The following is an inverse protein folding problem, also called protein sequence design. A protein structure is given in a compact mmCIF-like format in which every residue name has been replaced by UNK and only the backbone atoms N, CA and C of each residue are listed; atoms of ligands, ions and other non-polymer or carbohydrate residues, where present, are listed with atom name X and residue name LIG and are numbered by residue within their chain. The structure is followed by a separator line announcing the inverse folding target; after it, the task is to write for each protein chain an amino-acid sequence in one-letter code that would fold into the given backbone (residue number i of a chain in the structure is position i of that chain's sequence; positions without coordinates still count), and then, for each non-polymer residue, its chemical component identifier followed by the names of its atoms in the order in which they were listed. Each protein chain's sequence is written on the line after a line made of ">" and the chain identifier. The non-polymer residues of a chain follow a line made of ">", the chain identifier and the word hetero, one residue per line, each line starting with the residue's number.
data_IF_838241110559
#
_entry.id   IF_838241110559
#
_cell.length_a   1.000
_cell.length_b   1.000
_cell.length_c   1.000
_cell.angle_alpha   90.00
_cell.angle_beta   90.00
_cell.angle_gamma   90.00
#
_symmetry.space_group_name_H-M   'P 1'
#
loop_
_entity.id
_entity.type
_entity.pdbx_description
1 polymer ?
#
# COMPACT_ATOMS: atom_id res chain seq x y z
N UNK A 1 43.21 -4.85 -2.53
CA UNK A 1 42.42 -3.80 -2.94
C UNK A 1 42.65 -2.68 -3.20
N UNK A 2 42.43 -2.06 -4.41
CA UNK A 2 42.62 -0.49 -4.85
C UNK A 2 42.27 0.39 -4.70
N UNK A 3 42.55 1.11 -3.95
CA UNK A 3 42.35 2.44 -3.00
C UNK A 3 42.17 3.24 -4.15
N UNK A 4 40.26 3.31 -4.35
CA UNK A 4 40.02 4.10 -5.42
C UNK A 4 40.11 5.33 -5.26
N UNK A 5 41.27 6.47 -6.04
CA UNK A 5 41.41 7.59 -5.72
C UNK A 5 40.47 8.62 -6.13
N UNK A 6 40.55 9.67 -5.17
CA UNK A 6 38.86 10.50 -5.44
C UNK A 6 40.00 11.85 -6.28
N UNK A 7 38.70 11.65 -7.18
CA UNK A 7 39.52 12.21 -8.62
C UNK A 7 38.07 13.52 -9.00
N UNK A 8 37.50 13.99 -8.01
CA UNK A 8 36.48 15.05 -7.59
C UNK A 8 37.68 16.59 -7.82
N UNK A 9 38.57 16.35 -7.45
CA UNK A 9 39.22 17.78 -7.39
C UNK A 9 40.15 17.88 -9.23
N UNK A 10 40.51 17.01 -9.85
CA UNK A 10 40.83 16.40 -11.19
C UNK A 10 39.11 16.97 -12.23
N UNK A 11 38.30 16.11 -11.57
CA UNK A 11 37.10 17.10 -11.94
C UNK A 11 36.90 18.42 -12.36
N UNK A 12 36.57 18.95 -11.27
CA UNK A 12 36.74 20.36 -10.86
C UNK A 12 38.12 21.31 -11.87
N UNK A 13 38.73 20.91 -11.79
CA UNK A 13 39.81 21.15 -13.00
C UNK A 13 39.73 21.63 -14.48
N UNK A 14 39.29 19.86 -14.46
CA UNK A 14 39.05 19.94 -15.98
C UNK A 14 37.80 20.76 -16.50
N UNK A 15 36.49 20.96 -15.98
CA UNK A 15 35.60 21.63 -16.13
C UNK A 15 35.90 23.06 -16.06
N UNK A 16 36.56 23.54 -14.75
CA UNK A 16 37.45 24.87 -15.40
C UNK A 16 37.94 25.42 -16.51
N UNK A 17 38.95 24.37 -16.72
CA UNK A 17 39.83 24.51 -17.99
C UNK A 17 38.81 24.51 -19.30
N UNK A 18 37.86 23.89 -19.33
CA UNK A 18 36.94 23.81 -20.21
C UNK A 18 36.05 24.79 -20.54
N UNK A 19 35.42 25.41 -19.11
CA UNK A 19 34.87 26.55 -19.05
C UNK A 19 35.77 27.59 -19.76
N UNK A 20 37.23 28.20 -19.23
CA UNK A 20 37.98 28.82 -20.14
C UNK A 20 38.16 28.63 -21.50
N UNK A 21 38.31 27.71 -21.90
CA UNK A 21 38.25 27.46 -23.54
C UNK A 21 37.06 27.63 -24.16
N UNK A 22 36.00 27.90 -23.81
CA UNK A 22 34.51 28.64 -24.44
C UNK A 22 34.35 29.79 -23.90
N UNK A 23 35.30 30.32 -23.46
CA UNK A 23 35.28 31.82 -23.02
C UNK A 23 34.29 32.27 -22.62
N UNK A 24 34.21 31.48 -20.67
CA UNK A 24 33.14 32.06 -19.70
C UNK A 24 33.94 33.02 -19.01
N UNK A 25 33.30 33.55 -18.65
CA UNK A 25 33.41 34.80 -17.97
C UNK A 25 33.78 34.51 -16.58
N UNK A 26 35.13 35.23 -15.92
CA UNK A 26 34.96 34.83 -14.61
C UNK A 26 33.82 34.45 -13.26
N UNK A 27 32.53 35.53 -13.64
CA UNK A 27 31.84 35.23 -12.31
C UNK A 27 30.91 34.04 -12.60
N UNK A 28 30.63 33.78 -14.16
CA UNK A 28 30.07 32.34 -14.40
C UNK A 28 31.23 31.08 -14.30
N UNK A 29 32.83 31.54 -14.25
CA UNK A 29 33.46 30.66 -13.62
C UNK A 29 32.77 30.15 -11.78
N UNK A 30 33.34 31.26 -11.32
CA UNK A 30 32.92 31.42 -10.03
C UNK A 30 31.79 30.26 -9.23
N UNK A 31 30.14 30.87 -10.02
CA UNK A 31 28.83 30.44 -10.05
C UNK A 31 29.24 29.08 -10.46
N UNK A 32 29.65 28.60 -11.34
CA UNK A 32 29.74 26.87 -12.01
C UNK A 32 31.04 26.03 -11.07
N UNK A 33 31.67 26.73 -10.14
CA UNK A 33 32.24 26.17 -8.95
C UNK A 33 32.08 25.84 -7.66
N UNK A 34 31.25 27.35 -7.51
CA UNK A 34 30.34 27.11 -6.57
C UNK A 34 29.11 26.14 -6.66
N UNK A 35 28.63 25.73 -7.76
CA UNK A 35 27.26 24.73 -7.93
C UNK A 35 27.78 23.64 -7.36
N UNK A 36 29.18 23.28 -7.88
CA UNK A 36 29.86 21.72 -7.38
C UNK A 36 29.89 21.78 -5.56
N UNK A 37 29.94 22.83 -4.52
CA UNK A 37 30.37 22.60 -3.70
C UNK A 37 29.00 22.71 -2.49
N UNK A 38 27.88 23.27 -3.30
CA UNK A 38 26.48 23.36 -2.41
C UNK A 38 25.55 22.84 -3.90
N UNK A 39 25.26 21.55 -3.47
CA UNK A 39 23.90 21.07 -4.83
C UNK A 39 22.84 22.55 -4.76
N UNK A 40 22.20 22.60 -5.27
CA UNK A 40 20.92 23.75 -5.90
C UNK A 40 20.33 22.81 -5.01
N UNK A 41 19.12 22.86 -4.29
CA UNK A 41 17.80 21.97 -3.61
C UNK A 41 17.24 21.90 -4.77
N UNK A 42 16.68 20.52 -4.71
CA UNK A 42 16.49 19.88 -5.97
C UNK A 42 14.73 20.14 -5.55
N UNK A 43 14.29 20.95 -6.11
CA UNK A 43 12.95 21.22 -6.47
C UNK A 43 12.32 20.22 -6.52
N UNK A 44 11.30 19.59 -5.07
CA UNK A 44 10.46 18.93 -5.22
C UNK A 44 9.34 18.44 -6.27
N UNK A 45 9.39 17.36 -7.20
CA UNK A 45 8.55 17.75 -8.13
C UNK A 45 6.81 17.73 -7.14
N UNK A 46 5.42 18.07 -7.77
CA UNK A 46 4.04 17.67 -7.38
C UNK A 46 3.76 16.50 -6.30
N UNK A 47 4.26 15.33 -7.67
CA UNK A 47 4.06 14.01 -7.26
C UNK A 47 4.65 13.82 -5.93
N UNK A 48 6.00 14.06 -5.62
CA UNK A 48 6.81 13.19 -4.55
C UNK A 48 6.13 14.48 -3.40
N UNK A 49 5.79 15.94 -3.21
CA UNK A 49 5.83 16.26 -2.16
C UNK A 49 4.25 15.61 -1.92
N UNK A 50 3.28 15.14 -2.79
CA UNK A 50 1.78 14.33 -2.56
C UNK A 50 2.40 13.35 -1.64
N UNK A 51 2.92 12.69 -2.22
CA UNK A 51 3.57 11.25 -2.22
C UNK A 51 4.31 11.26 -0.34
N UNK A 52 5.05 12.05 0.14
CA UNK A 52 5.72 12.61 1.53
C UNK A 52 4.06 13.22 2.13
N UNK A 53 3.74 13.60 1.80
CA UNK A 53 2.33 14.26 2.45
C UNK A 53 1.58 12.71 3.01
N UNK A 54 0.91 11.69 2.09
CA UNK A 54 0.66 10.17 2.22
C UNK A 54 1.28 9.72 2.99
N UNK A 55 2.51 9.72 3.19
CA UNK A 55 3.22 8.98 3.79
C UNK A 55 3.09 9.27 5.40
N UNK A 56 3.39 10.58 5.59
CA UNK A 56 3.15 11.31 6.24
C UNK A 56 1.59 10.96 7.56
N UNK A 57 0.55 10.84 6.56
CA UNK A 57 -0.90 10.46 6.50
C UNK A 57 -1.01 9.01 7.64
N UNK A 58 -0.14 8.24 6.71
CA UNK A 58 0.06 6.97 7.31
C UNK A 58 0.49 6.60 8.36
N UNK A 59 2.17 7.65 8.31
CA UNK A 59 2.44 7.78 9.87
C UNK A 59 1.57 7.81 11.18
N UNK A 60 0.80 8.77 10.51
CA UNK A 60 0.06 9.25 11.97
C UNK A 60 -0.97 8.36 12.51
N UNK A 61 -1.93 7.58 11.22
CA UNK A 61 -2.77 6.49 11.56
C UNK A 61 -1.96 5.34 12.40
N UNK A 62 -0.86 5.03 11.77
CA UNK A 62 -0.29 4.20 12.16
C UNK A 62 -0.28 3.81 13.99
N UNK A 63 0.84 5.42 14.00
CA UNK A 63 1.18 5.85 15.77
C UNK A 63 -0.05 5.61 16.73
N UNK A 64 -1.59 6.40 15.45
CA UNK A 64 -3.12 6.14 16.53
C UNK A 64 -3.43 4.75 16.56
N UNK A 65 -3.15 3.74 16.05
CA UNK A 65 -3.58 2.49 15.60
C UNK A 65 -2.64 1.65 17.13
N UNK A 66 -1.04 2.02 17.25
CA UNK A 66 -0.49 1.64 17.88
C UNK A 66 -0.48 1.78 20.05
N UNK A 67 -1.14 3.47 19.46
CA UNK A 67 -1.22 4.14 20.85
C UNK A 67 -2.94 3.28 21.10
N UNK A 68 -4.20 3.28 20.70
CA UNK A 68 -5.60 3.01 20.92
C UNK A 68 -5.39 1.03 20.99
N UNK A 69 -4.16 0.60 20.69
CA UNK A 69 -4.11 -0.92 20.25
C UNK A 69 -4.64 -1.85 21.77
N UNK A 70 -3.86 -1.20 22.55
CA UNK A 70 -4.43 -1.75 24.36
C UNK A 70 -5.81 -1.31 24.70
N UNK A 71 -6.34 0.15 24.63
CA UNK A 71 -7.59 0.21 24.92
C UNK A 71 -8.50 -0.39 23.52
N UNK A 72 -8.47 -0.63 22.87
CA UNK A 72 -9.42 -1.54 22.08
C UNK A 72 -9.57 -2.77 22.18
N UNK A 73 -8.79 -3.26 22.59
CA UNK A 73 -8.68 -4.98 22.59
C UNK A 73 -9.21 -5.13 24.14
N UNK A 74 -9.02 -4.52 25.09
CA UNK A 74 -9.20 -4.60 26.29
C UNK A 74 -10.69 -4.31 26.69
N UNK A 75 -11.60 -5.45 27.07
CA UNK A 75 -12.74 -4.98 27.00
C UNK A 75 -13.34 -4.53 28.40
N UNK A 76 -12.38 -3.86 29.46
CA UNK A 76 -12.74 -3.80 30.67
C UNK A 76 -12.30 -2.19 30.75
N UNK A 77 -11.15 -1.55 29.91
CA UNK A 77 -11.10 -0.42 30.47
C UNK A 77 -11.82 0.40 29.22
N UNK A 78 -12.39 -0.17 27.93
CA UNK A 78 -13.32 1.00 27.39
C UNK A 78 -14.85 0.82 27.02
N UNK A 79 -15.45 1.99 26.84
CA UNK A 79 -16.39 1.17 26.91
C UNK A 79 -17.17 1.11 25.19
N UNK A 80 -18.08 0.78 24.48
CA UNK A 80 -18.46 0.02 23.23
C UNK A 80 -18.30 1.40 22.65
N UNK A 81 -18.64 2.85 22.63
CA UNK A 81 -18.75 3.97 22.09
C UNK A 81 -17.70 4.58 21.86
N UNK A 82 -16.58 4.57 22.57
CA UNK A 82 -15.12 4.81 22.50
C UNK A 82 -15.07 3.80 21.22
N UNK A 83 -15.24 2.64 21.08
CA UNK A 83 -14.23 2.12 20.60
C UNK A 83 -14.84 2.14 18.86
N UNK A 84 -16.36 2.05 18.88
CA UNK A 84 -16.63 2.74 17.71
C UNK A 84 -16.17 4.34 16.99
N UNK A 85 -16.34 5.19 17.98
CA UNK A 85 -15.27 6.50 17.58
C UNK A 85 -13.82 6.31 17.24
N UNK A 86 -13.00 5.37 17.66
CA UNK A 86 -11.48 4.72 16.87
C UNK A 86 -11.81 4.06 15.48
N UNK A 87 -13.09 3.11 15.78
CA UNK A 87 -13.08 2.35 14.30
C UNK A 87 -13.51 3.59 13.30
N UNK A 88 -14.73 4.60 13.49
CA UNK A 88 -14.50 5.65 12.84
C UNK A 88 -13.31 6.81 12.21
N UNK A 89 -13.08 7.15 13.14
CA UNK A 89 -11.54 7.89 13.26
C UNK A 89 -10.30 6.95 11.96
N UNK A 90 -10.15 5.95 12.04
CA UNK A 90 -9.38 5.05 11.52
C UNK A 90 -10.27 4.86 9.81
N UNK A 91 -11.51 4.40 9.66
CA UNK A 91 -12.38 4.44 8.78
C UNK A 91 -11.29 6.02 7.85
N UNK A 92 -12.01 6.68 8.49
CA UNK A 92 -11.85 8.53 7.89
C UNK A 92 -10.03 8.66 7.34
N UNK A 93 -9.15 8.14 8.23
CA UNK A 93 -8.39 8.40 8.02
C UNK A 93 -7.78 7.25 6.29
N UNK A 94 -8.11 6.16 6.94
CA UNK A 94 -7.80 5.21 5.67
C UNK A 94 -8.47 5.29 4.20
N UNK A 95 -9.91 5.96 4.10
CA UNK A 95 -10.28 6.47 3.11
C UNK A 95 -9.92 8.10 2.31
N UNK A 96 -9.47 8.86 3.52
CA UNK A 96 -8.68 10.03 3.28
C UNK A 96 -7.26 9.35 2.62
N UNK A 97 -6.13 8.59 3.11
CA UNK A 97 -5.37 8.00 2.34
C UNK A 97 -5.20 7.22 1.53
N UNK A 98 -6.39 7.00 0.77
CA UNK A 98 -6.48 6.20 -0.18
C UNK A 98 -7.14 7.10 -0.91
N UNK A 99 -7.81 8.09 -1.03
CA UNK A 99 -7.83 8.77 -2.21
C UNK A 99 -6.50 9.99 -2.65
N UNK A 100 -5.53 10.18 -1.63
CA UNK A 100 -4.30 10.65 -2.13
C UNK A 100 -3.69 9.61 -3.07
N UNK A 101 -3.62 8.68 -2.28
CA UNK A 101 -2.90 7.01 -3.81
C UNK A 101 -3.78 7.17 -5.10
N UNK A 102 -5.30 7.47 -5.28
CA UNK A 102 -5.66 7.55 -6.08
C UNK A 102 -5.62 8.63 -7.18
N UNK A 103 -4.88 9.85 -6.45
CA UNK A 103 -4.58 11.29 -7.26
C UNK A 103 -3.42 10.85 -7.30
N UNK A 104 -2.64 10.41 -6.73
CA UNK A 104 -0.70 9.94 -7.35
C UNK A 104 -1.25 9.18 -8.36
N UNK A 105 -2.05 8.07 -8.53
CA UNK A 105 -2.46 6.84 -9.61
C UNK A 105 -2.59 7.61 -11.06
N UNK A 106 -3.79 8.66 -10.81
CA UNK A 106 -4.56 9.26 -11.77
C UNK A 106 -3.51 10.21 -12.56
N UNK A 107 -2.48 11.14 -11.66
CA UNK A 107 -1.50 11.81 -12.01
C UNK A 107 -0.35 11.11 -12.60
N UNK A 108 0.01 9.71 -12.55
CA UNK A 108 1.02 9.14 -13.72
C UNK A 108 0.18 8.76 -14.75
N UNK A 109 -1.22 8.13 -14.44
CA UNK A 109 -1.62 7.93 -16.22
C UNK A 109 -1.97 8.85 -17.09
N UNK A 110 -2.19 10.09 -16.60
CA UNK A 110 -2.45 11.33 -17.19
C UNK A 110 -0.66 11.87 -18.07
N UNK A 111 0.47 11.74 -17.21
CA UNK A 111 1.41 11.72 -17.69
C UNK A 111 1.84 10.88 -18.61
N UNK A 112 1.57 9.51 -18.44
CA UNK A 112 1.63 8.38 -19.26
C UNK A 112 1.21 8.26 -20.84
N UNK A 113 -0.38 9.10 -20.65
CA UNK A 113 -1.10 9.30 -21.97
C UNK A 113 -0.76 10.76 -23.16
N UNK A 114 0.01 11.89 -21.63
CA UNK A 114 0.88 13.22 -22.48
C UNK A 114 1.92 12.56 -23.34
N UNK A 115 3.16 11.75 -22.78
CA UNK A 115 4.50 11.01 -23.03
C UNK A 115 3.69 10.23 -24.21
N UNK A 116 2.58 9.99 -25.05
CA UNK A 116 2.12 9.43 -25.82
C UNK A 116 1.64 10.48 -26.98
N UNK A 117 2.45 11.41 -27.47
CA UNK A 117 2.17 12.37 -28.55
C UNK A 117 1.67 11.86 -29.54
N UNK A 118 0.64 12.77 -30.58
CA UNK A 118 0.38 12.70 -31.40
C UNK A 118 0.67 11.72 -32.83
N UNK A 119 1.88 11.86 -32.81
CA UNK A 119 2.99 11.86 -34.34
C UNK A 119 3.21 10.09 -33.83
N UNK A 120 3.28 9.22 -32.53
CA UNK A 120 3.80 8.01 -32.53
C UNK A 120 5.18 7.75 -32.46
N UNK A 121 5.84 9.13 -32.53
CA UNK A 121 7.44 8.82 -32.64
C UNK A 121 7.76 8.72 -30.93
N UNK A 122 8.09 7.39 -30.40
CA UNK A 122 8.88 6.97 -29.03
C UNK A 122 9.43 8.42 -28.91
N UNK A 123 9.31 9.16 -28.28
CA UNK A 123 10.66 10.30 -27.48
C UNK A 123 11.19 9.72 -26.59
N UNK A 124 10.08 9.42 -25.58
CA UNK A 124 10.80 9.64 -24.16
C UNK A 124 11.11 7.85 -23.32
N UNK A 125 12.08 7.42 -23.66
CA UNK A 125 12.74 6.43 -23.06
C UNK A 125 13.08 6.29 -21.50
N UNK A 126 13.97 7.86 -21.79
CA UNK A 126 14.27 8.52 -20.31
C UNK A 126 12.97 8.16 -19.05
N UNK A 127 11.92 8.71 -19.99
CA UNK A 127 10.65 8.44 -18.87
C UNK A 127 10.12 7.34 -18.06
N UNK A 128 10.70 6.25 -18.83
CA UNK A 128 10.14 5.38 -18.48
C UNK A 128 10.75 4.54 -16.96
N UNK A 129 12.03 5.03 -16.50
CA UNK A 129 12.62 4.71 -15.48
C UNK A 129 11.89 5.61 -14.42
N UNK A 130 11.54 7.07 -14.93
CA UNK A 130 10.20 7.73 -13.83
C UNK A 130 9.07 7.36 -13.72
N UNK A 131 8.57 6.84 -14.70
CA UNK A 131 7.30 6.07 -14.40
C UNK A 131 7.09 5.20 -13.78
N UNK A 132 8.04 4.09 -13.96
CA UNK A 132 8.30 2.87 -13.04
C UNK A 132 8.82 3.06 -11.50
N UNK A 133 9.48 4.93 -11.18
CA UNK A 133 10.10 4.69 -9.91
C UNK A 133 8.34 5.43 -9.62
N UNK A 134 7.46 6.07 -10.31
CA UNK A 134 5.73 6.85 -9.57
C UNK A 134 5.57 5.70 -9.25
N UNK A 135 5.16 5.06 -9.87
CA UNK A 135 4.30 3.42 -9.59
C UNK A 135 5.10 2.70 -8.70
N UNK A 136 6.08 2.53 -8.57
CA UNK A 136 6.70 1.61 -7.39
C UNK A 136 6.80 2.86 -5.73
N UNK A 137 6.07 3.96 -6.19
CA UNK A 137 6.10 4.90 -4.89
C UNK A 137 4.72 5.02 -4.18
N UNK A 138 3.69 4.47 -5.55
CA UNK A 138 2.53 4.58 -5.33
C UNK A 138 2.39 2.83 -4.25
N UNK A 139 2.79 1.82 -5.01
CA UNK A 139 2.47 0.53 -4.53
C UNK A 139 3.30 0.28 -3.49
N UNK A 140 3.74 0.80 -2.76
CA UNK A 140 4.58 1.31 -1.62
C UNK A 140 3.79 1.60 -0.93
N UNK A 141 3.01 2.95 -1.06
CA UNK A 141 2.45 3.73 0.11
C UNK A 141 0.89 2.67 0.02
N UNK A 142 0.66 1.92 -0.99
CA UNK A 142 -0.84 1.37 -0.79
C UNK A 142 -0.75 0.10 -0.31
N UNK A 143 0.64 -0.46 0.24
CA UNK A 143 1.15 -1.57 0.57
C UNK A 143 0.86 -1.50 2.21
N UNK A 144 1.60 -0.07 2.42
CA UNK A 144 1.56 0.43 3.66
C UNK A 144 0.45 0.38 4.45
N UNK A 145 -0.56 1.51 3.38
CA UNK A 145 -1.87 1.00 4.29
C UNK A 145 -2.70 0.19 4.50
N UNK A 146 -2.09 -0.62 3.26
CA UNK A 146 -2.91 -1.71 3.03
C UNK A 146 -2.88 -2.81 4.82
N UNK A 147 -1.54 -2.88 4.96
CA UNK A 147 -0.78 -3.44 6.17
C UNK A 147 -1.47 -3.08 7.27
N UNK A 148 -1.54 -1.71 7.73
CA UNK A 148 -2.15 -1.00 8.48
C UNK A 148 -3.40 -1.45 8.84
N UNK A 149 -4.23 -1.53 7.78
CA UNK A 149 -5.72 -1.46 7.20
C UNK A 149 -6.03 -3.20 7.51
N UNK A 150 -5.52 -3.88 7.43
CA UNK A 150 -5.60 -5.58 7.72
C UNK A 150 -4.81 -6.10 8.86
N UNK A 151 -3.97 -5.56 9.37
CA UNK A 151 -3.96 -5.46 11.29
C UNK A 151 -5.03 -4.95 12.11
N UNK A 152 -5.52 -3.83 11.63
CA UNK A 152 -6.67 -3.16 12.31
C UNK A 152 -8.41 -4.08 12.01
N UNK A 153 -8.16 -4.41 10.66
CA UNK A 153 -9.16 -5.61 10.44
C UNK A 153 -9.15 -7.20 11.41
N UNK A 154 -8.21 -7.06 11.62
CA UNK A 154 -7.57 -8.33 12.50
C UNK A 154 -8.43 -8.23 13.75
N UNK A 155 -7.52 -7.00 14.44
CA UNK A 155 -8.39 -6.72 15.56
C UNK A 155 -9.90 -6.80 15.62
N UNK A 156 -10.59 -6.04 14.92
CA UNK A 156 -11.60 -6.15 14.77
C UNK A 156 -12.67 -7.50 14.96
N UNK A 157 -12.25 -8.62 13.64
CA UNK A 157 -12.67 -9.70 13.98
C UNK A 157 -12.48 -9.94 15.17
N UNK A 158 -11.18 -10.24 15.83
CA UNK A 158 -11.49 -10.82 17.06
C UNK A 158 -12.47 -10.21 18.18
N UNK A 159 -12.82 -9.12 18.54
CA UNK A 159 -13.55 -8.21 18.62
C UNK A 159 -15.08 -8.78 18.48
N UNK A 160 -15.54 -8.72 17.13
CA UNK A 160 -16.38 -9.46 17.06
C UNK A 160 -17.00 -10.67 17.13
N UNK A 161 -15.87 -11.22 16.92
CA UNK A 161 -16.20 -13.04 17.57
C UNK A 161 -16.41 -13.17 19.04
N UNK A 162 -15.60 -12.34 19.82
CA UNK A 162 -15.95 -12.65 21.12
C UNK A 162 -17.25 -11.50 21.55
N UNK A 163 -18.00 -10.89 21.04
CA UNK A 163 -18.95 -9.99 21.05
C UNK A 163 -20.25 -11.36 20.93
N UNK A 164 -20.13 -12.17 19.38
CA UNK A 164 -20.90 -13.28 19.54
C UNK A 164 -20.73 -14.37 20.29
N UNK A 165 -19.72 -14.34 20.68
CA UNK A 165 -19.19 -15.97 21.69
C UNK A 165 -20.55 -15.21 23.33
N UNK A 166 -20.24 -13.98 23.34
CA UNK A 166 -20.26 -12.95 24.63
C UNK A 166 -22.27 -13.17 25.17
N UNK A 167 -22.82 -12.62 23.41
CA UNK A 167 -24.35 -12.68 23.37
C UNK A 167 -24.79 -13.99 22.81
N UNK A 168 -24.11 -15.18 22.65
CA UNK A 168 -24.49 -15.97 22.38
C UNK A 168 -24.99 -17.25 24.23
N UNK A 169 -26.21 -17.50 23.98
CA UNK A 169 -26.67 -17.62 25.21
C UNK A 169 -26.13 -19.19 25.95
N UNK A 170 -25.27 -19.04 27.03
CA UNK A 170 -24.63 -19.77 27.76
C UNK A 170 -25.64 -20.99 28.47
N UNK A 171 -26.28 -21.82 26.88
CA UNK A 171 -27.33 -23.09 27.96
C UNK A 171 -26.14 -23.58 29.02
N UNK A 172 -26.71 -23.05 30.48
CA UNK A 172 -26.13 -23.75 31.70
C UNK A 172 -27.19 -25.08 31.37
N UNK A 173 -26.15 -26.48 31.56
CA UNK A 173 -26.74 -28.22 31.07
C UNK A 173 -27.92 -27.52 32.77
N UNK A 174 -28.93 -28.21 32.52
CA UNK A 174 -29.89 -28.02 34.12
C UNK A 174 -29.45 -28.79 34.74
N UNK A 175 -29.34 -29.07 35.93
CA UNK A 175 -29.42 -30.42 37.02
C UNK A 175 -30.37 -31.32 36.35
N UNK A 176 -30.05 -31.96 36.16
CA UNK A 176 -30.65 -33.50 36.26
C UNK A 176 -31.77 -33.45 37.28
N UNK A 177 -32.82 -32.99 37.38
CA UNK A 177 -34.03 -33.18 38.99
C UNK A 177 -33.73 -34.59 38.85
N UNK A 178 -34.19 -35.53 39.24
CA UNK A 178 -33.99 -37.09 39.73
C UNK A 178 -35.81 -37.05 39.69
N UNK A 179 -35.77 -38.14 39.47
CA UNK A 179 -37.77 -38.70 38.79
C UNK A 179 -37.63 -38.65 40.45
N UNK A 180 -39.68 -38.44 40.55
CA UNK A 180 -40.46 -38.62 41.84
C UNK A 180 -39.96 -40.28 41.63
N UNK A 181 -39.39 -40.92 42.84
CA UNK A 181 -39.99 -42.46 42.95
C UNK A 181 -41.08 -42.40 43.45
N UNK A 182 -41.81 -43.76 42.43
CA UNK A 182 -43.13 -44.17 42.66
C UNK A 182 -43.10 -45.20 44.01
N UNK A 183 -43.49 -44.31 44.98
CA UNK A 183 -44.22 -45.39 45.39
C UNK A 183 -45.52 -46.25 45.67
N UNK A 184 -45.54 -47.33 45.12
CA UNK A 184 -46.79 -48.19 45.02
C UNK A 184 -47.58 -48.41 46.42
N UNK A 185 -49.37 -48.50 46.12
CA UNK A 185 -50.40 -48.23 47.34
C UNK A 185 -50.40 -49.47 47.61
N UNK A 186 -50.41 -49.15 49.06
CA UNK A 186 -50.90 -50.63 50.21
C UNK A 186 -52.78 -49.98 50.22
N UNK A 187 -53.01 -51.09 49.87
CA UNK A 187 -54.82 -51.07 50.36
C UNK A 187 -54.96 -51.31 51.60
N UNK A 188 -55.87 -50.36 52.09
CA UNK A 188 -56.99 -50.64 53.20
C UNK A 188 -57.86 -50.28 53.16
N UNK A 189 -59.18 -50.29 53.24
CA UNK A 189 -60.67 -50.30 53.45
C UNK A 189 -60.74 -49.38 54.23
N UNK A 190 -61.68 -48.22 54.42
CA UNK A 190 -63.01 -48.29 55.03
C UNK A 190 -63.35 -46.82 54.61
N UNK A 191 -65.22 -46.44 54.67
CA UNK A 191 -66.28 -46.36 54.72
C UNK A 191 -66.45 -44.61 54.75
N UNK A 192 -66.99 -44.28 53.55
CA UNK A 192 -67.82 -43.20 53.82
C UNK A 192 -68.07 -41.81 54.39
N UNK A 193 -68.54 -41.05 53.66
CA UNK A 193 -68.89 -39.64 53.54
C UNK A 193 -68.50 -38.54 52.21
N UNK A 194 -69.88 -37.61 51.63
CA UNK A 194 -70.00 -37.18 50.55
C UNK A 194 -69.41 -35.68 50.27
N UNK A 195 -68.88 -35.39 50.20
CA UNK A 195 -68.80 -33.45 50.43
C UNK A 195 -67.50 -32.92 49.04
N UNK A 196 -67.11 -32.55 48.39
CA UNK A 196 -66.97 -31.44 47.60
C UNK A 196 -66.29 -31.38 47.27
N UNK A 197 -65.71 -30.05 46.14
CA UNK A 197 -64.60 -29.71 45.55
C UNK A 197 -63.75 -30.36 44.84
N UNK A 198 -63.96 -31.11 43.52
CA UNK A 198 -62.90 -31.24 42.23
C UNK A 198 -61.77 -30.04 42.06
N UNK A 199 -60.85 -29.62 42.36
CA UNK A 199 -59.97 -29.22 42.21
C UNK A 199 -58.97 -29.26 41.50
N UNK A 200 -59.61 -29.57 39.83
CA UNK A 200 -58.33 -29.04 38.69
C UNK A 200 -57.95 -27.72 38.85
N UNK A 201 -56.54 -27.23 38.08
CA UNK A 201 -55.47 -27.94 37.64
C UNK A 201 -53.94 -27.46 38.37
N UNK A 202 -53.00 -28.58 38.32
CA UNK A 202 -51.86 -27.64 38.54
C UNK A 202 -51.26 -28.19 37.03
N UNK A 203 -51.85 -28.92 35.87
CA UNK A 203 -51.77 -28.86 34.48
C UNK A 203 -51.71 -26.81 33.56
N UNK A 204 -52.76 -26.74 33.56
CA UNK A 204 -52.51 -25.27 32.91
C UNK A 204 -51.55 -24.43 33.26
N UNK A 205 -51.25 -24.29 35.09
CA UNK A 205 -50.40 -23.99 35.14
C UNK A 205 -48.89 -24.08 34.74
N UNK A 206 -48.81 -25.25 34.38
CA UNK A 206 -47.48 -25.77 33.69
C UNK A 206 -47.15 -25.37 31.94
N UNK A 207 -48.60 -25.61 31.78
CA UNK A 207 -48.49 -25.17 30.04
C UNK A 207 -48.41 -23.62 30.05
N UNK A 208 -48.89 -22.83 30.49
CA UNK A 208 -48.57 -21.68 30.93
C UNK A 208 -47.08 -20.91 31.20
N UNK A 209 -46.37 -21.70 32.17
CA UNK A 209 -45.15 -20.97 31.95
C UNK A 209 -44.08 -21.83 31.23
N UNK A 210 -44.58 -22.98 30.55
CA UNK A 210 -44.17 -23.42 29.11
C UNK A 210 -44.10 -22.24 27.96
N UNK A 211 -45.46 -21.88 28.11
CA UNK A 211 -45.72 -20.70 26.87
C UNK A 211 -45.22 -19.64 27.41
N UNK A 212 -44.78 -19.44 28.43
CA UNK A 212 -43.98 -17.89 28.84
C UNK A 212 -42.60 -18.01 28.52
N UNK A 213 -41.92 -19.68 28.88
CA UNK A 213 -40.76 -19.50 28.56
C UNK A 213 -40.21 -19.93 26.96
N UNK A 214 -41.19 -20.13 26.18
CA UNK A 214 -40.84 -20.11 25.19
C UNK A 214 -41.07 -18.65 24.33
N UNK A 215 -41.79 -17.80 24.88
CA UNK A 215 -42.23 -15.68 24.59
C UNK A 215 -40.24 -15.44 24.60
N UNK A 216 -39.78 -15.54 26.28
CA UNK A 216 -38.91 -15.20 26.89
C UNK A 216 -37.55 -16.05 25.52
N UNK A 217 -37.78 -17.11 25.44
CA UNK A 217 -36.54 -17.36 24.50
C UNK A 217 -36.69 -17.03 23.13
N UNK A 218 -38.05 -16.38 22.36
CA UNK A 218 -38.38 -16.17 21.39
C UNK A 218 -37.90 -14.67 21.31
N UNK A 219 -37.75 -14.08 22.68
CA UNK A 219 -37.15 -12.30 22.68
C UNK A 219 -35.80 -12.64 22.98
N UNK A 220 -35.16 -13.48 23.61
CA UNK A 220 -33.58 -13.09 23.76
C UNK A 220 -33.20 -14.23 22.60
N UNK A 221 -33.63 -14.67 21.50
CA UNK A 221 -33.21 -14.77 20.44
C UNK A 221 -33.31 -13.61 19.16
N UNK A 222 -34.62 -13.10 19.76
CA UNK A 222 -34.63 -11.71 18.23
C UNK A 222 -33.69 -10.47 18.97
N UNK A 223 -33.58 -10.79 20.15
CA UNK A 223 -32.32 -9.49 20.48
C UNK A 223 -31.24 -10.30 20.14
N UNK A 224 -30.94 -11.52 20.33
CA UNK A 224 -29.21 -12.01 19.86
C UNK A 224 -29.32 -11.55 17.83
N UNK A 225 -30.60 -11.63 17.20
CA UNK A 225 -30.46 -11.97 15.85
C UNK A 225 -30.11 -10.42 15.47
N UNK A 226 -30.56 -9.51 15.86
CA UNK A 226 -30.96 -7.93 15.95
C UNK A 226 -29.27 -7.71 16.06
N UNK A 227 -28.66 -7.78 17.19
CA UNK A 227 -27.18 -7.52 17.75
C UNK A 227 -26.60 -8.30 16.28
N UNK A 228 -26.51 -9.56 16.05
CA UNK A 228 -25.56 -9.80 15.28
C UNK A 228 -25.73 -9.38 13.65
N UNK A 229 -27.27 -9.00 13.70
CA UNK A 229 -27.12 -8.34 12.17
C UNK A 229 -26.30 -6.29 12.25
N UNK A 230 -26.75 -5.70 13.55
CA UNK A 230 -25.64 -4.60 13.68
C UNK A 230 -24.11 -4.91 13.62
N UNK A 231 -23.46 -5.91 14.24
CA UNK A 231 -22.12 -6.17 14.23
C UNK A 231 -21.61 -6.73 12.82
N UNK A 232 -22.78 -7.56 11.82
CA UNK A 232 -22.66 -7.94 10.46
C UNK A 232 -22.61 -6.94 9.88
N UNK A 233 -23.33 -5.96 10.09
CA UNK A 233 -23.40 -4.42 9.11
C UNK A 233 -22.07 -3.75 9.46
N UNK A 234 -21.76 -3.09 10.42
CA UNK A 234 -20.39 -2.57 11.09
C UNK A 234 -19.30 -3.38 10.85
N UNK A 235 -19.23 -4.49 10.16
CA UNK A 235 -17.77 -5.69 9.83
C UNK A 235 -17.83 -5.40 8.72
N UNK A 236 -18.68 -5.38 7.92
CA UNK A 236 -18.69 -5.38 5.64
C UNK A 236 -18.31 -3.81 5.47
N UNK A 237 -19.05 -3.17 5.64
CA UNK A 237 -17.70 -1.60 4.81
C UNK A 237 -16.25 -1.77 5.21
N UNK A 238 -15.42 -2.58 6.17
CA UNK A 238 -14.11 -2.08 6.31
C UNK A 238 -13.33 -2.95 5.88
N UNK A 239 -13.90 -4.36 5.57
CA UNK A 239 -13.45 -5.48 5.31
C UNK A 239 -13.77 -5.64 3.53
N UNK A 240 -14.81 -4.91 2.96
CA UNK A 240 -15.17 -4.72 1.78
C UNK A 240 -13.84 -3.25 1.35
N UNK A 241 -13.11 -2.51 1.88
CA UNK A 241 -12.50 -1.72 1.82
C UNK A 241 -11.00 -2.19 2.25
N UNK A 242 -10.84 -2.79 2.99
CA UNK A 242 -9.54 -3.72 2.65
C UNK A 242 -9.54 -4.72 1.72
N UNK A 243 -10.27 -5.42 1.41
CA UNK A 243 -10.38 -6.23 0.19
C UNK A 243 -9.92 -6.03 -0.75
N UNK A 244 -10.81 -4.42 -0.96
CA UNK A 244 -10.86 -3.59 -2.63
C UNK A 244 -9.42 -3.22 -2.54
N UNK A 245 -8.92 -2.99 -1.61
CA UNK A 245 -7.11 -2.56 -1.51
C UNK A 245 -6.42 -3.57 -1.49
N UNK A 246 -6.53 -4.83 -1.00
CA UNK A 246 -5.85 -6.26 -1.24
C UNK A 246 -5.90 -6.04 -3.20
N UNK A 247 -6.63 -5.78 -3.56
CA UNK A 247 -6.95 -6.43 -5.22
C UNK A 247 -6.30 -5.29 -5.50
N UNK A 248 -6.12 -3.69 -5.12
CA UNK A 248 -5.63 -2.80 -5.73
C UNK A 248 -3.49 -3.37 -6.01
N UNK A 249 -3.22 -3.42 -4.63
CA UNK A 249 -2.28 -3.74 -4.27
C UNK A 249 -1.15 -5.00 -5.43
N UNK A 250 -2.10 -6.00 -5.56
CA UNK A 250 -2.10 -6.97 -6.30
C UNK A 250 -2.09 -6.55 -7.70
N UNK A 251 -2.82 -5.59 -8.37
CA UNK A 251 -3.20 -5.38 -9.50
C UNK A 251 -1.93 -3.91 -9.68
N UNK A 252 -1.39 -3.49 -9.36
CA UNK A 252 -0.77 -2.68 -8.99
C UNK A 252 0.93 -3.25 -9.37
N UNK A 253 1.18 -4.62 -8.04
CA UNK A 253 2.54 -5.29 -8.50
C UNK A 253 2.89 -5.55 -9.92
N UNK A 254 1.69 -6.40 -10.55
CA UNK A 254 1.58 -6.84 -11.53
C UNK A 254 1.96 -5.23 -12.64
N UNK A 255 1.44 -4.79 -12.81
CA UNK A 255 1.40 -3.15 -13.56
C UNK A 255 2.97 -3.09 -13.43
N UNK A 256 4.35 -3.02 -12.06
CA UNK A 256 5.21 -2.85 -11.70
C UNK A 256 6.16 -3.73 -12.77
N UNK A 257 6.15 -4.92 -12.44
CA UNK A 257 7.22 -5.92 -13.05
C UNK A 257 7.36 -5.31 -14.74
N UNK A 258 6.41 -5.35 -15.60
CA UNK A 258 6.21 -4.84 -16.94
C UNK A 258 7.38 -3.44 -16.79
N UNK A 259 6.70 -2.62 -16.26
CA UNK A 259 7.15 -1.44 -16.29
C UNK A 259 8.97 -1.24 -15.83
N UNK A 260 9.32 -2.68 -15.16
CA UNK A 260 10.88 -2.48 -14.26
C UNK A 260 11.29 -2.91 -15.63
N UNK A 261 10.50 -4.31 -16.86
CA UNK A 261 11.47 -4.73 -17.69
C UNK A 261 11.45 -3.90 -18.49
N UNK A 262 10.64 -3.14 -19.16
CA UNK A 262 10.64 -1.34 -20.20
C UNK A 262 11.72 -0.69 -19.34
N UNK A 263 11.63 -0.18 -18.33
CA UNK A 263 13.16 0.53 -17.48
C UNK A 263 14.31 -0.50 -17.81
N UNK A 264 14.49 -1.37 -17.60
CA UNK A 264 15.43 -2.12 -18.15
C UNK A 264 16.30 -2.04 -19.08
N UNK A 265 14.98 -2.18 -19.84
CA UNK A 265 15.18 -2.17 -21.72
C UNK A 265 15.37 -1.01 -22.25
N UNK A 266 14.95 0.34 -21.91
CA UNK A 266 15.28 1.69 -21.99
C UNK A 266 16.79 1.55 -21.58
N UNK A 267 17.15 1.55 -20.71
CA UNK A 267 18.67 1.77 -20.02
C UNK A 267 19.35 0.89 -20.67
N UNK A 268 19.23 -0.56 -21.21
CA UNK A 268 19.94 -1.41 -21.65
C UNK A 268 20.48 -0.28 -23.65
N UNK A 269 19.13 0.22 -23.85
CA UNK A 269 19.13 0.72 -25.25
C UNK A 269 20.08 2.00 -24.93
N UNK A 270 19.82 2.68 -24.45
CA UNK A 270 21.22 3.79 -23.62
C UNK A 270 22.54 3.85 -23.76
N UNK A 271 22.51 2.79 -22.89
CA UNK A 271 24.00 1.90 -23.07
C UNK A 271 24.62 1.39 -24.11
N UNK A 272 23.76 1.09 -25.01
CA UNK A 272 24.33 0.37 -26.15
C UNK A 272 24.51 1.31 -27.36
N UNK A 273 23.64 2.84 -27.15
CA UNK A 273 23.56 3.74 -27.81
C UNK A 273 25.19 4.14 -27.43
N UNK A 274 25.41 4.77 -26.31
CA UNK A 274 26.51 5.02 -25.81
C UNK A 274 27.70 4.22 -26.27
N UNK A 275 27.56 3.17 -26.54
CA UNK A 275 28.82 2.56 -27.39
C UNK A 275 29.23 2.70 -28.34
N UNK A 276 27.74 3.12 -28.84
CA UNK A 276 27.96 3.00 -30.75
C UNK A 276 28.41 4.49 -30.84
N UNK A 277 27.83 5.54 -30.09
CA UNK A 277 28.25 6.97 -30.20
C UNK A 277 29.98 7.00 -30.26
N UNK A 278 30.68 6.13 -29.06
CA UNK A 278 31.99 6.17 -28.45
C UNK A 278 32.52 5.74 -29.65
N UNK A 279 32.09 4.50 -30.30
CA UNK A 279 32.78 3.88 -31.50
C UNK A 279 32.68 4.67 -32.91
N UNK A 280 31.79 5.84 -32.75
CA UNK A 280 31.68 6.35 -34.16
C UNK A 280 32.48 7.67 -33.63
N UNK A 281 32.62 8.11 -33.02
CA UNK A 281 33.42 9.13 -32.36
C UNK A 281 35.22 8.81 -32.74
N UNK A 282 35.87 7.06 -32.45
CA UNK A 282 36.77 6.97 -32.78
C UNK A 282 37.02 6.10 -33.94
N UNK A 283 36.09 6.27 -34.72
CA UNK A 283 36.17 6.13 -36.26
C UNK A 283 36.27 7.07 -36.72
N UNK A 284 35.55 8.61 -36.47
CA UNK A 284 35.80 9.58 -36.99
C UNK A 284 37.25 10.34 -36.91
N UNK A 285 38.03 10.07 -35.53
CA UNK A 285 39.27 10.52 -35.29
C UNK A 285 40.15 9.80 -36.04
N UNK A 286 40.10 8.20 -36.17
CA UNK A 286 41.09 7.44 -37.38
C UNK A 286 40.51 8.19 -38.47
N UNK A 287 39.42 8.24 -39.38
CA UNK A 287 39.78 8.82 -40.44
C UNK A 287 40.12 10.24 -40.73
N UNK A 288 40.01 11.03 -39.80
CA UNK A 288 40.83 12.13 -40.10
C UNK A 288 41.90 11.80 -39.98
N UNK A 289 42.65 11.29 -39.00
CA UNK A 289 44.31 10.73 -39.00
C UNK A 289 44.52 10.30 -40.34
N UNK A 290 43.76 9.12 -41.20
CA UNK A 290 44.12 8.71 -42.37
C UNK A 290 44.06 9.29 -43.71
N UNK A 291 43.23 10.71 -43.46
CA UNK A 291 43.05 11.89 -44.61
C UNK A 291 44.42 12.59 -44.57
N UNK A 292 44.82 13.03 -43.28
CA UNK A 292 46.07 13.86 -43.14
C UNK A 292 47.16 12.76 -43.63
N UNK A 293 47.60 11.67 -43.61
CA UNK A 293 48.57 10.59 -43.83
C UNK A 293 48.40 10.79 -45.61
N UNK A 294 47.38 11.02 -46.01
CA UNK A 294 47.68 10.39 -47.40
C UNK A 294 47.80 11.73 -47.69
N UNK A 295 47.49 12.60 -47.30
CA UNK A 295 47.50 13.99 -48.49
C UNK A 295 49.16 14.24 -48.23
N UNK A 296 49.57 14.13 -46.85
CA UNK A 296 50.89 14.17 -46.89
C UNK A 296 51.84 13.22 -48.08
N UNK A 297 51.40 12.14 -47.78
CA UNK A 297 52.17 11.39 -49.01
C UNK A 297 51.76 11.61 -50.25
N UNK A 298 50.59 11.77 -50.71
CA UNK A 298 50.56 12.94 -52.14
C UNK A 298 51.62 14.18 -52.37
N UNK A 299 51.24 14.74 -50.93
CA UNK A 299 52.86 16.02 -51.26
C UNK A 299 53.90 15.42 -51.48
N UNK A 300 54.44 14.74 -50.70
CA UNK A 300 55.73 14.08 -50.60
C UNK A 300 55.64 13.29 -52.17
N UNK A 301 54.89 12.80 -53.04
CA UNK A 301 54.93 12.14 -54.60
C UNK A 301 55.24 12.86 -55.45
N UNK A 302 54.58 14.32 -54.98
CA UNK A 302 54.51 15.69 -56.24
C UNK A 302 55.73 16.26 -55.90
N UNK A 303 56.31 16.06 -54.85
CA UNK A 303 57.81 16.83 -54.30
C UNK A 303 58.72 15.97 -55.14
N UNK A 304 58.85 14.77 -54.70
CA UNK A 304 59.84 13.70 -55.58
C UNK A 304 59.89 13.79 -56.93
N UNK A 305 58.39 13.89 -57.71
CA UNK A 305 58.16 14.08 -59.04
C UNK A 305 58.34 15.24 -59.73
N UNK A 306 58.79 16.22 -59.22
CA UNK A 306 59.03 17.84 -59.16
C UNK A 306 60.80 17.81 -59.22
N UNK A 307 61.79 16.99 -58.06
CA UNK A 307 62.93 17.46 -57.88
C UNK A 307 63.17 16.46 -59.60
N UNK A 308 62.70 14.78 -59.86
CA UNK A 308 63.25 14.68 -60.33
C UNK A 308 62.98 15.24 -62.13
N UNK A 309 62.00 16.10 -62.14
CA UNK A 309 62.34 16.82 -63.63
C UNK A 309 62.70 17.92 -63.54
N UNK A 310 63.56 18.49 -62.76
CA UNK A 310 64.71 19.50 -62.66
C UNK A 310 65.61 19.01 -63.09
#
# INVERSE_FOLDING_TARGET
>A
MAKIRDLTEDFKDAVNMGALSLGFKEAKRAALMASFIMHKPRERSHFTKTALKTLQGIGILEQFLIKHRKDYVDSHLTTEEERDSIEHEVSVFVKACKEQIDILKTSITDEEANAKGWAGTRGDDANADTIAHKHGVVLILSENLHSLTSQFDQLRGVRFQEAINQAMPRRKPKPKRAPPEKTEPTISSEMRGPGEITTEPPMKVQQQVLDDETRALQVELSSFLDAARDTETKMVEMSALNHLMSTHVLQQAQQIEYLYDQAVEATKNVEMGNKELTQAIQRNKSCQVFLLLFIAALIIAFLFVDLYND
#
